data_IF_897352378300
#
_entry.id   IF_897352378300
#
_cell.length_a   1.000
_cell.length_b   1.000
_cell.length_c   1.000
_cell.angle_alpha   90.00
_cell.angle_beta   90.00
_cell.angle_gamma   90.00
#
_symmetry.space_group_name_H-M   'P 1'
#
loop_
_entity.id
_entity.type
_entity.pdbx_description
1 polymer ?
#
# COMPACT_ATOMS: atom_id res chain seq x y z
N UNK A 1 2.82 10.33 18.41
CA UNK A 1 3.36 11.89 18.76
C UNK A 1 4.81 11.92 17.28
N UNK A 2 5.55 11.54 17.30
CA UNK A 2 6.84 11.95 16.26
C UNK A 2 5.93 12.07 15.05
N UNK A 3 4.69 11.16 14.62
CA UNK A 3 4.12 11.66 13.31
C UNK A 3 3.19 12.70 13.22
N UNK A 4 3.14 13.32 14.34
CA UNK A 4 1.93 14.43 14.18
C UNK A 4 3.09 15.67 14.53
N UNK A 5 4.40 15.63 14.72
CA UNK A 5 5.52 16.48 14.81
C UNK A 5 5.76 16.93 13.88
N UNK A 6 6.12 15.75 12.70
CA UNK A 6 6.56 15.47 10.83
C UNK A 6 5.59 16.12 10.30
N UNK A 7 4.19 15.53 10.57
CA UNK A 7 3.22 16.39 9.43
C UNK A 7 2.96 17.65 9.81
N UNK A 8 3.20 18.05 11.02
CA UNK A 8 2.97 19.23 11.65
C UNK A 8 4.41 20.24 10.70
N UNK A 9 5.89 19.84 11.01
CA UNK A 9 6.42 20.87 10.16
C UNK A 9 6.31 20.64 8.68
N UNK A 10 5.63 19.40 8.10
CA UNK A 10 5.84 19.59 6.73
C UNK A 10 4.79 20.11 6.35
N UNK A 11 3.44 20.61 7.14
CA UNK A 11 2.38 21.58 6.63
C UNK A 11 3.12 23.49 7.14
N UNK A 12 3.52 23.05 8.10
CA UNK A 12 4.42 24.43 8.44
C UNK A 12 4.98 24.76 7.15
N UNK A 13 6.31 23.99 6.97
CA UNK A 13 7.23 24.29 6.08
C UNK A 13 6.77 24.81 4.84
N UNK A 14 5.87 24.23 4.18
CA UNK A 14 4.30 24.20 3.04
C UNK A 14 4.08 25.78 3.33
N UNK A 15 3.11 25.81 4.60
CA UNK A 15 2.65 27.43 4.34
C UNK A 15 3.51 28.67 3.88
N UNK A 16 4.77 28.49 4.49
CA UNK A 16 6.20 29.66 3.83
C UNK A 16 6.12 29.74 2.58
N UNK A 17 6.36 28.41 2.09
CA UNK A 17 6.95 27.83 0.04
C UNK A 17 5.54 28.79 -0.60
N UNK A 18 3.97 28.10 0.25
CA UNK A 18 2.55 28.92 -0.76
C UNK A 18 1.50 29.68 0.04
N UNK A 19 1.70 30.68 0.05
CA UNK A 19 0.62 31.11 0.74
C UNK A 19 -0.90 31.01 -0.32
N UNK A 20 -1.58 30.51 0.44
CA UNK A 20 -2.68 29.61 -0.03
C UNK A 20 -3.07 28.41 -0.75
N UNK A 21 -2.47 27.37 0.44
CA UNK A 21 -2.11 26.46 0.03
C UNK A 21 -3.71 25.24 -0.33
N UNK A 22 -4.54 25.77 0.55
CA UNK A 22 -5.96 24.80 0.83
C UNK A 22 -6.80 25.37 0.14
N UNK A 23 -7.08 26.19 -1.03
CA UNK A 23 -7.94 27.00 -1.72
C UNK A 23 -8.26 26.03 -2.78
N UNK A 24 -6.77 25.99 -3.21
CA UNK A 24 -6.52 25.79 -5.16
C UNK A 24 -6.08 25.06 -5.46
N UNK A 25 -6.12 23.57 -4.78
CA UNK A 25 -6.73 22.14 -5.06
C UNK A 25 -7.77 21.96 -6.06
N UNK A 26 -7.03 21.72 -7.71
CA UNK A 26 -8.23 21.29 -7.95
C UNK A 26 -8.84 19.62 -7.74
N UNK A 27 -9.93 19.38 -7.79
CA UNK A 27 -10.95 18.24 -7.46
C UNK A 27 -10.04 16.81 -7.81
N UNK A 28 -9.64 17.45 -9.67
CA UNK A 28 -9.06 16.48 -10.51
C UNK A 28 -8.01 16.15 -9.58
N UNK A 29 -6.64 17.30 -9.38
CA UNK A 29 -5.60 16.90 -9.07
C UNK A 29 -5.49 16.19 -7.44
N UNK A 30 -6.78 16.56 -6.71
CA UNK A 30 -6.93 15.78 -5.33
C UNK A 30 -7.31 14.21 -5.61
N UNK A 31 -7.92 14.03 -6.58
CA UNK A 31 -8.31 11.97 -6.81
C UNK A 31 -6.86 12.04 -7.80
N UNK A 32 -6.06 12.36 -8.74
CA UNK A 32 -4.90 11.61 -9.12
C UNK A 32 -3.84 11.62 -8.16
N UNK A 33 -3.92 12.38 -6.93
CA UNK A 33 -3.26 12.35 -5.60
C UNK A 33 -3.53 11.23 -5.25
N UNK A 34 -4.97 10.89 -4.58
CA UNK A 34 -5.12 9.94 -3.90
C UNK A 34 -4.72 8.36 -4.57
N UNK A 35 -5.14 8.34 -5.68
CA UNK A 35 -4.46 7.03 -6.65
C UNK A 35 -3.06 7.20 -6.59
N UNK A 36 -2.07 7.90 -6.86
CA UNK A 36 -0.56 8.10 -6.65
C UNK A 36 -0.56 7.16 -5.52
N UNK A 37 -0.97 8.00 -4.34
CA UNK A 37 -0.78 7.57 -2.73
C UNK A 37 -1.25 6.16 -2.60
N UNK A 38 -2.16 5.94 -3.01
CA UNK A 38 -2.20 4.34 -3.41
C UNK A 38 -1.53 3.12 -3.78
N UNK A 39 -1.16 3.45 -5.16
CA UNK A 39 -0.41 3.20 -5.90
C UNK A 39 1.13 2.63 -5.37
N UNK A 40 1.48 3.68 -4.76
CA UNK A 40 3.17 3.79 -3.89
C UNK A 40 2.55 2.78 -2.39
N UNK A 41 1.38 2.90 -1.54
CA UNK A 41 0.95 2.06 -1.03
C UNK A 41 0.83 0.41 -1.47
N UNK A 42 0.42 0.18 -2.40
CA UNK A 42 0.98 -0.93 -2.55
C UNK A 42 1.98 -1.62 -3.38
N UNK A 43 2.53 -0.80 -3.95
CA UNK A 43 3.81 -0.88 -4.07
C UNK A 43 4.93 -1.44 -2.97
N UNK A 44 4.50 -0.43 -2.03
CA UNK A 44 5.67 -0.50 -0.96
C UNK A 44 5.12 -2.11 -0.25
N UNK A 45 4.00 -2.20 0.08
CA UNK A 45 3.32 -3.59 1.52
C UNK A 45 3.13 -4.50 0.13
N UNK A 46 2.86 -4.68 -0.84
CA UNK A 46 2.24 -6.03 -1.46
C UNK A 46 3.19 -6.35 -2.71
N UNK A 47 3.40 -5.69 -3.34
CA UNK A 47 4.56 -5.45 -4.46
C UNK A 47 5.84 -6.78 -4.50
N UNK A 48 5.80 -7.57 -5.38
CA UNK A 48 7.32 -8.37 -5.05
C UNK A 48 8.26 -7.69 -5.75
N UNK A 49 8.60 -6.47 -6.39
CA UNK A 49 9.83 -5.89 -6.42
C UNK A 49 10.28 -5.10 -4.81
N UNK A 50 9.48 -4.94 -4.17
CA UNK A 50 9.77 -4.11 -2.75
C UNK A 50 10.37 -5.02 -1.67
N UNK A 51 9.97 -6.94 -2.02
CA UNK A 51 9.92 -7.91 -1.09
C UNK A 51 11.63 -7.51 -0.38
N UNK A 52 12.51 -7.77 -1.53
CA UNK A 52 14.00 -6.99 -1.23
C UNK A 52 14.09 -6.41 0.35
N UNK A 53 13.10 -4.64 0.06
CA UNK A 53 13.36 -4.00 0.76
C UNK A 53 12.58 -4.39 2.03
N UNK A 54 11.41 -4.97 2.06
CA UNK A 54 11.00 -5.00 3.48
C UNK A 54 11.84 -6.56 4.51
N UNK A 55 12.39 -7.36 3.57
CA UNK A 55 13.28 -8.71 4.24
C UNK A 55 14.56 -8.06 4.33
N UNK A 56 14.85 -6.81 4.70
CA UNK A 56 16.02 -6.42 5.60
C UNK A 56 15.72 -6.12 6.75
N UNK A 57 14.59 -5.92 6.52
CA UNK A 57 13.88 -5.87 8.57
C UNK A 57 13.06 -6.94 9.04
N UNK A 58 13.09 -8.35 8.16
CA UNK A 58 12.94 -9.56 8.73
C UNK A 58 14.30 -10.16 8.64
N UNK A 59 13.89 -11.10 10.36
CA UNK A 59 14.46 -12.43 10.14
C UNK A 59 14.20 -13.66 9.34
N UNK A 60 15.28 -14.07 9.05
CA UNK A 60 14.97 -15.69 8.01
C UNK A 60 15.38 -16.79 9.00
N UNK A 61 14.14 -17.32 9.51
CA UNK A 61 14.50 -18.88 10.23
C UNK A 61 14.18 -19.89 9.61
N UNK A 62 15.23 -20.99 9.55
CA UNK A 62 14.73 -22.52 8.92
C UNK A 62 14.02 -22.92 10.06
N UNK A 63 13.01 -23.50 9.97
CA UNK A 63 12.08 -24.48 10.54
C UNK A 63 11.44 -26.02 9.92
N UNK A 64 11.84 -26.51 10.51
CA UNK A 64 11.70 -27.83 9.90
C UNK A 64 10.41 -28.72 10.32
N UNK A 65 9.72 -29.12 9.50
CA UNK A 65 8.28 -29.54 9.83
C UNK A 65 8.27 -30.63 8.48
N UNK A 66 7.89 -31.50 9.24
CA UNK A 66 7.90 -32.84 8.33
C UNK A 66 8.29 -33.27 7.18
N UNK A 67 9.66 -32.98 7.97
CA UNK A 67 10.75 -33.48 7.02
C UNK A 67 11.56 -32.93 5.70
N UNK A 68 10.59 -31.32 5.61
CA UNK A 68 10.94 -30.18 4.41
C UNK A 68 11.27 -29.21 5.36
N UNK A 69 12.64 -28.40 5.37
CA UNK A 69 13.01 -27.30 5.84
C UNK A 69 12.45 -25.98 4.83
N UNK A 70 11.58 -25.36 5.41
CA UNK A 70 11.07 -24.10 5.66
C UNK A 70 11.52 -23.05 5.60
N UNK A 71 11.75 -21.98 4.84
CA UNK A 71 12.47 -20.47 5.18
C UNK A 71 11.22 -19.64 5.61
N UNK A 72 11.52 -19.74 7.40
CA UNK A 72 10.02 -18.41 7.80
C UNK A 72 10.49 -17.25 7.97
N UNK A 73 9.89 -16.70 7.35
CA UNK A 73 10.36 -15.23 7.84
C UNK A 73 9.44 -14.33 8.21
N UNK A 74 9.80 -13.81 9.80
CA UNK A 74 9.17 -13.59 10.54
C UNK A 74 9.84 -11.83 11.39
N UNK A 75 9.30 -10.93 11.96
CA UNK A 75 9.68 -10.07 12.54
C UNK A 75 10.78 -10.78 13.40
N UNK A 76 11.45 -9.60 13.57
CA UNK A 76 12.86 -9.22 14.53
C UNK A 76 11.74 -9.07 16.03
N UNK A 77 12.17 -10.00 17.14
CA UNK A 77 11.40 -9.86 18.52
C UNK A 77 11.20 -8.36 19.38
N UNK A 78 12.04 -7.78 18.97
CA UNK A 78 11.90 -6.48 19.55
C UNK A 78 13.15 -5.21 19.16
N UNK A 79 12.53 -4.39 18.85
CA UNK A 79 13.33 -3.01 19.03
C UNK A 79 13.10 -2.58 17.66
N UNK A 80 13.73 -1.44 16.80
CA UNK A 80 13.57 -0.70 15.52
C UNK A 80 13.30 -1.31 14.14
N UNK A 81 13.65 -2.34 14.36
CA UNK A 81 13.35 -3.06 12.68
C UNK A 81 12.30 -3.82 13.04
N UNK A 82 11.75 -4.45 14.47
CA UNK A 82 10.76 -4.64 14.75
C UNK A 82 9.29 -3.97 14.01
N UNK A 83 9.37 -2.36 14.53
CA UNK A 83 8.68 -1.48 14.44
C UNK A 83 9.20 -1.00 12.70
N UNK A 84 9.98 -1.29 12.62
CA UNK A 84 10.01 -1.22 11.01
C UNK A 84 9.24 -1.66 9.94
N UNK A 85 9.19 -3.45 10.44
CA UNK A 85 9.02 -4.48 9.74
C UNK A 85 7.53 -4.02 10.29
N UNK A 86 6.73 -4.39 10.91
CA UNK A 86 4.98 -3.58 11.16
C UNK A 86 4.68 -2.48 10.14
N UNK A 87 5.78 -1.78 10.17
CA UNK A 87 5.30 -0.49 9.31
C UNK A 87 4.52 -0.69 7.99
N UNK A 88 6.06 -1.44 7.72
CA UNK A 88 6.25 -1.96 6.09
C UNK A 88 4.78 -2.85 5.67
N UNK A 89 4.59 -3.71 6.73
CA UNK A 89 3.69 -4.44 6.48
C UNK A 89 2.17 -3.79 6.66
N UNK A 90 1.92 -2.75 7.66
CA UNK A 90 1.18 -2.00 7.83
C UNK A 90 0.09 -1.15 6.65
N UNK A 91 -0.85 -1.40 5.50
CA UNK A 91 -0.68 -0.74 4.47
C UNK A 91 -1.90 0.50 5.18
N UNK A 92 -2.21 0.67 6.06
CA UNK A 92 -2.49 1.90 6.34
C UNK A 92 -1.79 2.98 6.91
N UNK A 93 -0.80 2.12 7.82
CA UNK A 93 0.29 3.13 7.98
C UNK A 93 1.18 3.71 6.98
N UNK A 94 1.71 2.70 5.89
CA UNK A 94 2.28 3.21 5.04
C UNK A 94 1.23 4.28 4.22
N UNK A 95 -0.01 3.69 3.82
CA UNK A 95 -1.10 4.68 3.09
C UNK A 95 -0.77 6.04 3.40
N UNK A 96 -0.99 6.70 5.14
CA UNK A 96 -0.53 7.79 5.58
C UNK A 96 0.93 8.34 4.96
N UNK A 97 2.03 7.44 5.14
CA UNK A 97 2.90 8.14 5.00
C UNK A 97 3.45 8.44 3.03
N UNK A 98 2.54 7.67 2.66
CA UNK A 98 2.70 7.48 0.74
C UNK A 98 2.25 8.70 0.15
N UNK A 99 0.64 9.33 1.32
CA UNK A 99 -0.46 10.38 0.59
C UNK A 99 0.57 12.01 0.88
N UNK A 100 1.50 11.78 2.22
CA UNK A 100 2.20 12.71 3.04
C UNK A 100 3.07 13.38 1.80
N UNK A 101 3.65 12.00 1.07
CA UNK A 101 5.31 12.32 0.49
C UNK A 101 4.48 12.92 -0.65
N UNK A 102 3.50 12.28 -1.34
CA UNK A 102 2.52 12.79 -2.80
C UNK A 102 2.29 14.35 -2.68
N UNK A 103 1.64 14.41 -1.59
CA UNK A 103 1.37 16.10 -1.16
C UNK A 103 2.44 16.78 -0.97
N UNK A 104 3.11 16.65 -0.29
CA UNK A 104 4.20 17.40 -0.31
C UNK A 104 5.37 17.44 -1.65
N UNK A 105 5.27 16.00 -2.63
CA UNK A 105 6.06 16.35 -4.30
C UNK A 105 5.19 17.26 -5.05
N UNK A 106 3.82 17.15 -4.75
CA UNK A 106 3.09 18.22 -5.60
C UNK A 106 3.34 19.50 -5.32
N UNK A 107 3.70 20.00 -3.76
CA UNK A 107 3.31 21.13 -3.64
C UNK A 107 4.71 21.70 -3.70
N UNK A 108 6.12 20.95 -3.51
CA UNK A 108 7.47 21.28 -3.95
C UNK A 108 8.08 21.42 -5.22
N UNK A 109 7.44 20.37 -6.02
CA UNK A 109 8.32 20.36 -7.43
C UNK A 109 7.35 20.14 -8.49
N UNK A 110 7.43 21.40 -9.63
CA UNK A 110 6.31 21.78 -10.69
C UNK A 110 6.33 20.20 -11.46
N UNK A 111 7.38 19.54 -11.69
CA UNK A 111 7.32 18.31 -13.24
C UNK A 111 6.90 17.20 -11.89
N UNK A 112 6.64 17.24 -10.48
CA UNK A 112 6.27 15.79 -9.97
C UNK A 112 4.70 15.71 -10.33
N UNK A 113 4.21 16.47 -10.86
CA UNK A 113 2.75 16.24 -11.38
C UNK A 113 2.66 14.87 -12.76
N UNK A 114 3.71 15.08 -13.45
CA UNK A 114 3.98 13.82 -14.48
C UNK A 114 4.30 12.51 -14.11
N UNK A 115 4.67 12.62 -12.56
CA UNK A 115 5.04 11.52 -12.08
C UNK A 115 4.02 11.06 -11.32
N UNK A 116 3.10 11.97 -10.49
CA UNK A 116 1.77 11.84 -9.88
C UNK A 116 0.94 11.18 -11.03
N UNK A 117 0.69 11.78 -11.77
CA UNK A 117 0.18 11.34 -13.08
C UNK A 117 0.02 10.03 -13.76
N UNK A 118 1.32 9.67 -13.46
CA UNK A 118 1.53 8.24 -14.31
C UNK A 118 1.74 7.18 -13.20
N UNK A 119 1.73 7.44 -11.71
CA UNK A 119 1.49 6.73 -10.62
C UNK A 119 0.18 6.22 -10.48
N UNK A 120 -0.75 7.54 -10.71
CA UNK A 120 -2.42 7.68 -10.47
C UNK A 120 -3.00 6.74 -11.64
N UNK A 121 -2.61 6.65 -12.99
CA UNK A 121 -3.02 5.38 -14.13
C UNK A 121 -2.85 4.41 -13.32
N UNK A 122 -1.31 4.00 -12.60
CA UNK A 122 -0.97 2.60 -12.61
C UNK A 122 -1.72 2.21 -11.21
N UNK A 123 -2.18 3.11 -10.62
CA UNK A 123 -2.92 3.57 -9.22
C UNK A 123 -4.31 2.79 -9.40
N UNK A 124 -5.05 3.69 -10.94
CA UNK A 124 -6.43 3.25 -10.99
C UNK A 124 -6.47 1.70 -11.52
N UNK A 125 -5.27 1.42 -12.61
CA UNK A 125 -5.76 0.18 -13.02
C UNK A 125 -5.20 -1.39 -12.04
N UNK A 126 -4.48 -0.89 -11.20
CA UNK A 126 -4.14 -1.76 -9.64
C UNK A 126 -5.76 -2.10 -9.35
N UNK A 127 -6.18 -1.03 -9.18
CA UNK A 127 -7.32 -1.35 -7.95
C UNK A 127 -8.62 -1.78 -9.00
N UNK A 128 -8.67 -1.44 -10.28
CA UNK A 128 -9.70 -2.30 -11.32
C UNK A 128 -9.40 -3.69 -11.39
N UNK A 129 -7.98 -4.32 -11.40
CA UNK A 129 -7.81 -5.48 -11.36
C UNK A 129 -7.69 -6.18 -10.11
N UNK A 130 -7.61 -5.19 -8.91
CA UNK A 130 -8.01 -6.16 -7.28
C UNK A 130 -9.49 -6.01 -7.57
N UNK A 131 -10.62 -5.49 -8.25
CA UNK A 131 -11.39 -5.60 -7.83
C UNK A 131 -12.23 -6.50 -9.07
N UNK A 132 -11.32 -6.44 -10.27
CA UNK A 132 -11.52 -7.66 -11.05
C UNK A 132 -11.41 -9.26 -10.68
N UNK A 133 -10.83 -9.26 -9.96
CA UNK A 133 -10.27 -10.68 -9.00
C UNK A 133 -10.99 -11.11 -8.11
N UNK A 134 -11.62 -9.82 -7.66
CA UNK A 134 -12.57 -10.24 -6.27
C UNK A 134 -13.77 -10.87 -7.06
N UNK A 135 -13.99 -10.21 -7.79
CA UNK A 135 -15.20 -10.51 -8.60
C UNK A 135 -15.50 -11.93 -9.01
N UNK A 136 -13.96 -12.39 -9.94
CA UNK A 136 -13.87 -13.44 -10.61
C UNK A 136 -13.95 -14.75 -9.50
N UNK A 137 -12.86 -14.63 -8.09
CA UNK A 137 -13.25 -15.66 -6.93
C UNK A 137 -14.40 -15.66 -6.22
N UNK A 138 -15.52 -14.85 -6.22
CA UNK A 138 -16.34 -14.71 -5.69
C UNK A 138 -17.56 -15.92 -7.03
N UNK A 139 -17.58 -15.04 -8.33
CA UNK A 139 -18.38 -16.27 -8.91
C UNK A 139 -18.11 -17.51 -9.35
N UNK A 140 -16.04 -18.36 -8.76
CA UNK A 140 -15.78 -19.44 -8.82
C UNK A 140 -16.42 -19.86 -7.61
N UNK A 141 -16.31 -19.41 -6.34
CA UNK A 141 -17.29 -19.91 -5.02
C UNK A 141 -18.59 -20.34 -5.26
N UNK A 142 -19.28 -19.11 -5.58
CA UNK A 142 -20.99 -19.68 -6.14
C UNK A 142 -20.84 -20.81 -7.32
N UNK A 143 -20.03 -21.13 -8.06
CA UNK A 143 -19.98 -22.15 -8.70
C UNK A 143 -19.81 -23.44 -7.75
N UNK A 144 -18.85 -23.80 -7.19
CA UNK A 144 -18.44 -24.89 -6.46
C UNK A 144 -19.80 -25.38 -5.58
N UNK A 145 -20.08 -24.11 -4.41
CA UNK A 145 -21.34 -24.32 -3.75
C UNK A 145 -22.43 -24.94 -4.81
N UNK A 146 -22.91 -24.47 -5.99
CA UNK A 146 -23.88 -25.01 -6.22
C UNK A 146 -23.91 -26.57 -7.25
N UNK A 147 -22.34 -26.67 -7.60
CA UNK A 147 -22.17 -28.24 -7.68
C UNK A 147 -21.77 -28.93 -6.79
N UNK A 148 -21.75 -28.43 -5.32
CA UNK A 148 -21.61 -29.46 -4.48
C UNK A 148 -23.42 -29.84 -3.63
N UNK A 149 -24.25 -29.13 -3.91
CA UNK A 149 -25.64 -28.76 -4.12
C UNK A 149 -26.67 -29.86 -4.91
N UNK A 150 -25.73 -29.84 -6.15
CA UNK A 150 -26.48 -30.70 -7.24
C UNK A 150 -25.69 -32.01 -7.34
N UNK A 151 -24.94 -32.11 -6.23
CA UNK A 151 -24.05 -33.81 -5.82
C UNK A 151 -25.31 -33.95 -4.77
N UNK A 152 -25.17 -33.54 -3.64
CA UNK A 152 -26.46 -33.66 -2.81
C UNK A 152 -27.55 -34.18 -3.08
N UNK A 153 -28.13 -33.57 -4.17
CA UNK A 153 -29.16 -34.34 -4.59
C UNK A 153 -29.55 -35.31 -4.88
N UNK A 154 -28.11 -36.48 -5.81
CA UNK A 154 -28.20 -37.05 -6.79
C UNK A 154 -27.87 -37.84 -5.77
N UNK A 155 -27.53 -38.15 -5.01
CA UNK A 155 -27.43 -39.51 -3.91
C UNK A 155 -28.80 -39.55 -3.29
#
# INVERSE_FOLDING_TARGET
IFFIIVLALGLWAMQDIRSGFLTSVPVFDAVMMAFAAFRITRLVVYDKITRWFRELFAQKSEVEKDGITYVEVAPYASGFRHTVYDLLNCPWCIGIWSSAVVIFAYFVTDWAWSVIFFLAIAGAGSLLQVAANAIGWRAESLKLEAQEHNRDLRL
#
